data_IF_531847867150
#
_entry.id   IF_531847867150
#
_cell.length_a   1.000
_cell.length_b   1.000
_cell.length_c   1.000
_cell.angle_alpha   90.00
_cell.angle_beta   90.00
_cell.angle_gamma   90.00
#
_symmetry.space_group_name_H-M   'P 1'
#
loop_
_entity.id
_entity.type
_entity.pdbx_description
1 polymer ?
#
# COMPACT_ATOMS: atom_id res chain seq x y z
N UNK A 1 38.47 0.36 52.35
CA UNK A 1 38.42 -0.51 51.30
C UNK A 1 37.88 -0.24 50.36
N UNK A 2 38.48 0.29 48.97
CA UNK A 2 38.46 0.49 47.69
C UNK A 2 38.65 -0.58 46.94
N UNK A 3 37.79 -0.81 45.81
CA UNK A 3 38.48 -2.27 45.30
C UNK A 3 37.17 -3.45 45.31
N UNK A 4 35.96 -3.53 44.46
CA UNK A 4 35.64 -3.84 43.10
C UNK A 4 34.19 -3.49 42.87
N UNK A 5 34.88 -3.50 40.83
CA UNK A 5 33.46 -3.68 40.11
C UNK A 5 32.91 -2.39 39.52
N UNK A 6 34.05 -1.79 38.61
CA UNK A 6 34.15 -0.59 37.93
C UNK A 6 34.81 -2.02 36.96
N UNK A 7 34.09 -2.62 36.44
CA UNK A 7 34.06 -3.44 34.81
C UNK A 7 32.84 -4.27 34.52
N UNK A 8 32.02 -3.96 33.81
CA UNK A 8 31.72 -4.83 32.81
C UNK A 8 30.30 -3.36 31.90
N UNK A 9 31.15 -3.02 31.29
CA UNK A 9 30.61 -1.97 30.33
C UNK A 9 30.10 -2.40 28.93
N UNK A 10 29.97 -3.85 28.78
CA UNK A 10 30.16 -4.45 27.37
C UNK A 10 28.49 -4.56 27.58
N UNK A 11 28.07 -3.82 26.12
CA UNK A 11 26.83 -3.79 25.27
C UNK A 11 25.39 -3.17 26.05
N UNK A 12 25.57 -1.82 25.97
CA UNK A 12 24.36 -0.90 25.98
C UNK A 12 24.60 -0.60 24.00
N UNK A 13 23.13 -1.29 23.68
CA UNK A 13 22.70 -1.29 22.02
C UNK A 13 21.67 0.53 22.01
N UNK A 14 22.78 1.51 22.76
CA UNK A 14 21.93 2.76 22.19
C UNK A 14 23.24 3.78 21.80
N UNK A 15 23.15 3.39 20.43
CA UNK A 15 23.42 4.30 19.33
C UNK A 15 23.78 3.12 18.14
N UNK A 16 23.74 2.68 17.60
CA UNK A 16 23.61 2.12 16.79
C UNK A 16 23.35 3.04 15.34
N UNK A 17 24.47 3.79 15.02
CA UNK A 17 24.63 4.42 13.78
C UNK A 17 25.02 3.44 13.05
N UNK A 18 23.39 3.44 11.91
CA UNK A 18 23.38 2.60 10.65
C UNK A 18 25.14 2.81 10.13
N UNK A 19 25.85 1.62 9.92
CA UNK A 19 27.05 1.67 9.31
C UNK A 19 26.17 0.58 7.98
N UNK A 20 27.01 1.17 7.00
CA UNK A 20 26.00 0.63 5.52
C UNK A 20 27.57 0.54 5.14
N UNK A 21 27.82 -1.08 5.89
CA UNK A 21 28.94 -1.78 4.84
C UNK A 21 28.48 -1.93 3.23
N UNK A 22 28.98 -1.12 2.43
CA UNK A 22 29.29 -0.89 1.44
C UNK A 22 30.54 -1.94 0.85
N UNK A 23 30.40 -3.07 0.93
CA UNK A 23 31.18 -3.96 0.23
C UNK A 23 31.49 -4.18 -0.91
N UNK A 24 31.94 -3.20 -1.82
CA UNK A 24 32.15 -2.95 -3.02
C UNK A 24 33.50 -4.08 -3.31
N UNK A 25 33.07 -5.19 -3.68
CA UNK A 25 33.85 -6.21 -4.11
C UNK A 25 33.87 -5.57 -5.58
N UNK A 26 34.96 -4.60 -5.60
CA UNK A 26 35.91 -4.01 -7.24
C UNK A 26 36.93 -5.80 -7.37
N UNK A 27 36.36 -6.14 -7.83
CA UNK A 27 37.46 -7.47 -8.66
C UNK A 27 37.59 -6.61 -9.93
N UNK A 28 38.95 -6.10 -10.13
CA UNK A 28 40.28 -6.48 -10.70
C UNK A 28 39.93 -7.62 -11.44
N UNK A 29 39.16 -7.76 -13.01
CA UNK A 29 39.65 -8.60 -13.61
C UNK A 29 39.47 -8.21 -15.06
N UNK A 30 40.51 -7.50 -14.82
CA UNK A 30 41.43 -6.96 -16.14
C UNK A 30 42.34 -8.25 -16.50
N UNK A 31 42.42 -8.85 -17.83
CA UNK A 31 43.01 -10.35 -18.41
C UNK A 31 42.45 -11.54 -18.18
N UNK A 32 41.44 -11.56 -18.80
CA UNK A 32 41.00 -12.92 -19.32
C UNK A 32 39.81 -12.28 -20.28
N UNK A 33 39.53 -12.77 -21.44
CA UNK A 33 38.08 -12.58 -22.81
C UNK A 33 37.20 -13.07 -21.39
N UNK A 34 36.02 -12.89 -21.61
CA UNK A 34 34.90 -13.20 -20.45
C UNK A 34 34.75 -14.76 -20.66
N UNK A 35 34.51 -15.61 -19.74
CA UNK A 35 34.55 -17.07 -19.77
C UNK A 35 32.80 -17.27 -20.36
N UNK A 36 32.63 -17.81 -21.18
CA UNK A 36 30.65 -17.70 -20.74
C UNK A 36 30.35 -18.41 -19.68
N UNK A 37 29.22 -16.98 -18.86
CA UNK A 37 28.84 -17.41 -17.84
C UNK A 37 27.39 -17.34 -18.48
N UNK A 38 26.91 -18.62 -17.36
CA UNK A 38 25.42 -19.53 -17.74
C UNK A 38 24.78 -18.12 -17.53
N UNK A 39 23.67 -17.48 -18.62
CA UNK A 39 22.81 -16.73 -18.64
C UNK A 39 21.50 -16.90 -18.22
N UNK A 40 20.23 -16.63 -17.48
CA UNK A 40 19.03 -16.88 -18.00
C UNK A 40 18.35 -15.86 -19.16
N UNK A 41 17.80 -17.39 -19.64
CA UNK A 41 16.84 -16.77 -20.98
C UNK A 41 15.17 -17.16 -21.03
N UNK A 42 14.21 -16.07 -21.13
CA UNK A 42 12.84 -16.91 -21.16
C UNK A 42 12.63 -16.83 -22.20
N UNK A 43 11.83 -18.47 -22.45
CA UNK A 43 11.56 -18.97 -23.83
C UNK A 43 10.14 -19.38 -24.00
N UNK A 44 9.36 -18.54 -24.43
CA UNK A 44 8.31 -18.84 -24.91
C UNK A 44 7.82 -19.85 -26.01
N UNK A 45 6.66 -20.90 -26.14
CA UNK A 45 5.96 -21.84 -26.76
C UNK A 45 5.53 -20.60 -28.17
N UNK A 46 5.44 -21.35 -29.37
CA UNK A 46 5.04 -20.16 -30.49
C UNK A 46 3.72 -19.69 -30.37
N UNK A 47 2.33 -19.78 -29.47
CA UNK A 47 1.27 -19.50 -28.91
C UNK A 47 1.54 -18.36 -27.91
N UNK A 48 3.06 -18.40 -27.34
CA UNK A 48 2.72 -17.63 -25.86
C UNK A 48 2.31 -17.87 -25.11
N UNK A 49 1.56 -19.22 -24.85
CA UNK A 49 0.91 -19.88 -23.78
C UNK A 49 1.89 -20.03 -22.37
N UNK A 50 3.03 -20.72 -23.05
CA UNK A 50 3.90 -21.30 -22.21
C UNK A 50 5.21 -20.56 -22.06
N UNK A 51 5.56 -19.67 -20.91
CA UNK A 51 6.69 -19.72 -20.28
C UNK A 51 7.67 -20.21 -19.80
N UNK A 52 8.79 -20.36 -20.22
CA UNK A 52 9.82 -21.43 -19.11
C UNK A 52 11.06 -20.08 -19.19
N UNK A 53 12.25 -20.53 -17.82
CA UNK A 53 13.26 -19.54 -17.13
C UNK A 53 13.99 -20.74 -17.76
N UNK A 54 15.06 -20.51 -19.23
CA UNK A 54 16.40 -21.66 -18.73
C UNK A 54 17.60 -21.04 -18.68
N UNK A 55 18.43 -21.48 -17.97
CA UNK A 55 19.86 -20.89 -18.01
C UNK A 55 20.67 -21.48 -18.90
N UNK A 56 21.31 -21.05 -19.75
CA UNK A 56 22.17 -21.75 -21.03
C UNK A 56 23.49 -21.00 -21.01
N UNK A 57 24.36 -21.66 -21.14
CA UNK A 57 25.69 -20.78 -21.73
C UNK A 57 25.91 -21.05 -23.34
N UNK A 58 25.61 -21.66 -23.75
CA UNK A 58 25.51 -21.91 -25.61
C UNK A 58 24.36 -21.89 -25.67
N UNK A 59 24.08 -21.92 -26.76
CA UNK A 59 23.06 -22.04 -28.10
C UNK A 59 22.34 -23.41 -28.17
N UNK A 60 23.33 -23.71 -28.09
CA UNK A 60 23.44 -25.69 -28.48
C UNK A 60 22.64 -26.25 -26.80
N UNK A 61 23.37 -25.75 -25.85
CA UNK A 61 22.41 -26.07 -24.52
C UNK A 61 21.11 -25.04 -24.10
N UNK A 62 21.21 -24.62 -24.83
CA UNK A 62 19.24 -23.91 -24.78
C UNK A 62 18.76 -24.50 -25.29
N UNK A 63 19.05 -24.92 -26.19
CA UNK A 63 18.49 -25.79 -28.05
C UNK A 63 17.90 -27.18 -27.01
N UNK A 64 18.53 -27.52 -26.28
CA UNK A 64 18.21 -28.91 -25.74
C UNK A 64 17.60 -28.96 -24.49
N UNK A 65 17.56 -27.69 -23.77
CA UNK A 65 17.01 -27.25 -22.88
C UNK A 65 15.53 -26.97 -22.79
N UNK A 66 15.66 -26.20 -24.17
CA UNK A 66 14.06 -25.98 -24.64
C UNK A 66 13.18 -26.94 -25.10
N UNK A 67 14.24 -27.75 -25.62
CA UNK A 67 13.19 -29.08 -26.07
C UNK A 67 12.71 -29.97 -24.73
N UNK A 68 13.50 -30.22 -24.05
CA UNK A 68 13.20 -30.85 -22.64
C UNK A 68 12.13 -29.93 -22.11
N UNK A 69 12.40 -28.69 -21.64
CA UNK A 69 11.58 -28.01 -21.22
C UNK A 69 9.99 -27.89 -21.76
N UNK A 70 9.69 -28.04 -22.69
CA UNK A 70 8.77 -27.47 -23.82
C UNK A 70 8.44 -29.11 -24.45
N UNK A 71 8.91 -30.29 -24.22
CA UNK A 71 8.93 -31.71 -24.79
C UNK A 71 8.11 -31.46 -26.26
N UNK A 72 8.94 -30.86 -26.87
CA UNK A 72 8.40 -30.57 -28.19
C UNK A 72 9.49 -31.78 -28.94
N UNK A 73 9.12 -32.73 -30.21
CA UNK A 73 9.78 -33.42 -30.65
C UNK A 73 10.01 -33.07 -31.89
N UNK A 74 11.16 -32.81 -32.41
CA UNK A 74 11.27 -32.16 -33.55
C UNK A 74 12.46 -31.11 -33.82
N UNK A 75 12.66 -30.82 -34.96
CA UNK A 75 13.50 -29.66 -35.77
C UNK A 75 12.91 -28.40 -34.97
N UNK A 76 14.22 -27.68 -34.17
CA UNK A 76 13.66 -25.89 -33.06
C UNK A 76 14.34 -25.20 -33.81
N UNK A 77 13.73 -24.52 -34.15
CA UNK A 77 14.28 -23.09 -34.13
C UNK A 77 13.93 -22.13 -33.14
N UNK A 78 14.90 -20.80 -33.07
CA UNK A 78 14.91 -19.97 -31.92
C UNK A 78 15.22 -18.71 -33.23
N UNK A 79 13.71 -17.90 -31.96
CA UNK A 79 13.26 -16.57 -33.05
C UNK A 79 13.21 -15.51 -31.39
N UNK A 80 13.56 -14.45 -31.96
CA UNK A 80 13.50 -13.05 -31.01
C UNK A 80 11.52 -13.04 -30.97
N UNK A 81 11.32 -12.80 -29.90
CA UNK A 81 10.01 -12.40 -29.77
C UNK A 81 9.22 -11.32 -29.80
N UNK A 82 10.20 -9.91 -30.29
CA UNK A 82 10.06 -8.89 -30.66
C UNK A 82 9.90 -8.38 -31.86
N UNK A 83 10.97 -9.19 -32.62
CA UNK A 83 11.19 -8.82 -34.19
C UNK A 83 11.12 -9.94 -35.26
N UNK A 84 11.24 -11.17 -34.80
CA UNK A 84 10.95 -12.05 -35.70
C UNK A 84 12.42 -12.71 -36.31
N UNK A 85 13.58 -12.29 -35.35
CA UNK A 85 14.88 -12.49 -36.34
C UNK A 85 15.16 -14.00 -35.35
N UNK A 86 15.61 -15.09 -36.56
CA UNK A 86 16.49 -16.44 -36.31
C UNK A 86 17.51 -16.28 -35.39
N UNK A 87 17.52 -17.14 -34.04
CA UNK A 87 18.61 -17.13 -33.80
C UNK A 87 19.54 -18.97 -34.23
N UNK A 88 20.75 -18.32 -35.27
CA UNK A 88 21.31 -19.87 -35.67
C UNK A 88 22.64 -19.52 -35.27
N UNK A 89 22.97 -18.20 -35.30
CA UNK A 89 24.38 -18.15 -34.45
C UNK A 89 24.65 -17.84 -33.19
N UNK A 90 25.65 -18.27 -33.00
CA UNK A 90 26.36 -18.37 -31.14
C UNK A 90 26.71 -17.09 -31.31
N UNK A 91 27.22 -16.33 -32.21
CA UNK A 91 27.29 -14.78 -32.28
C UNK A 91 26.64 -14.07 -31.83
N UNK A 92 25.27 -14.34 -32.40
CA UNK A 92 24.17 -13.25 -32.26
C UNK A 92 23.96 -13.38 -30.94
N UNK A 93 23.67 -14.88 -30.21
CA UNK A 93 23.10 -15.12 -28.76
C UNK A 93 24.08 -14.78 -27.89
N UNK A 94 25.44 -14.55 -28.06
CA UNK A 94 26.45 -13.81 -26.91
C UNK A 94 25.88 -12.62 -26.94
N UNK A 95 25.64 -11.66 -27.92
CA UNK A 95 25.27 -10.27 -28.11
C UNK A 95 24.17 -9.74 -27.51
N UNK A 96 22.99 -10.94 -26.99
CA UNK A 96 21.72 -10.79 -26.48
C UNK A 96 22.05 -10.52 -25.15
N UNK A 97 20.99 -9.26 -24.63
CA UNK A 97 21.26 -9.17 -23.04
C UNK A 97 20.49 -10.28 -22.43
N UNK A 98 20.81 -10.02 -21.29
CA UNK A 98 20.21 -11.06 -19.95
C UNK A 98 18.78 -10.56 -20.06
N UNK A 99 17.80 -11.89 -19.87
CA UNK A 99 16.19 -11.56 -20.11
C UNK A 99 15.41 -11.24 -20.88
N UNK A 100 16.16 -11.45 -22.14
CA UNK A 100 16.18 -11.57 -23.74
C UNK A 100 14.40 -12.59 -23.78
N UNK A 101 13.94 -12.40 -24.59
CA UNK A 101 12.52 -13.16 -24.57
C UNK A 101 12.91 -13.92 -25.78
N UNK A 102 12.77 -15.10 -25.95
CA UNK A 102 12.99 -15.69 -27.33
C UNK A 102 11.50 -16.57 -27.37
N UNK A 103 11.50 -16.91 -28.42
CA UNK A 103 10.03 -18.08 -29.31
C UNK A 103 10.62 -19.17 -29.46
N UNK A 104 10.36 -20.15 -29.26
CA UNK A 104 10.77 -21.85 -29.86
C UNK A 104 9.40 -21.87 -31.03
N UNK A 105 10.08 -22.03 -31.85
CA UNK A 105 9.28 -22.74 -33.30
C UNK A 105 9.49 -24.03 -33.68
N UNK A 106 8.67 -24.73 -33.88
CA UNK A 106 8.74 -25.78 -34.38
C UNK A 106 8.39 -25.85 -35.86
N UNK A 107 8.97 -26.92 -36.08
CA UNK A 107 8.50 -27.16 -37.80
C UNK A 107 7.43 -27.00 -38.58
N UNK A 108 6.99 -26.23 -39.46
CA UNK A 108 5.87 -25.07 -40.49
C UNK A 108 5.20 -24.25 -39.27
N UNK A 109 6.10 -24.17 -38.07
CA UNK A 109 5.26 -22.63 -37.65
C UNK A 109 6.13 -21.53 -37.73
N UNK A 110 5.85 -20.36 -38.27
CA UNK A 110 5.85 -19.46 -38.76
C UNK A 110 5.72 -17.96 -37.25
N UNK A 111 6.74 -17.12 -37.30
CA UNK A 111 6.98 -16.09 -36.53
C UNK A 111 5.92 -15.37 -36.44
N UNK A 112 4.63 -15.05 -35.60
CA UNK A 112 3.71 -14.38 -35.81
C UNK A 112 3.91 -12.85 -34.90
N UNK A 113 3.40 -11.64 -35.30
CA UNK A 113 3.87 -10.49 -33.99
C UNK A 113 2.71 -10.66 -33.53
N UNK A 114 2.79 -10.38 -31.41
CA UNK A 114 2.18 -10.53 -30.47
C UNK A 114 0.87 -10.06 -30.75
N UNK A 115 -0.43 -10.48 -31.76
CA UNK A 115 -1.85 -9.19 -31.74
C UNK A 115 -2.14 -8.77 -30.29
N UNK A 116 -2.27 -7.28 -30.29
CA UNK A 116 -2.67 -6.73 -28.97
C UNK A 116 -3.88 -7.18 -28.11
N UNK A 117 -3.95 -8.64 -28.00
CA UNK A 117 -5.03 -9.21 -27.37
C UNK A 117 -5.43 -8.72 -25.61
N UNK A 118 -5.06 -7.81 -25.21
CA UNK A 118 -5.55 -7.46 -23.91
C UNK A 118 -4.56 -8.42 -22.77
N UNK A 119 -3.30 -8.89 -23.25
CA UNK A 119 -2.59 -9.68 -22.23
C UNK A 119 -1.07 -9.49 -22.80
N UNK A 120 -0.89 -7.96 -22.60
CA UNK A 120 0.18 -7.70 -22.97
C UNK A 120 0.90 -7.36 -21.53
N UNK A 121 1.42 -8.10 -20.79
CA UNK A 121 1.71 -8.23 -19.66
C UNK A 121 3.86 -7.63 -19.95
N UNK A 122 2.78 -6.12 -20.10
CA UNK A 122 3.74 -5.35 -19.93
C UNK A 122 4.95 -5.55 -19.27
N UNK A 123 6.54 -5.97 -19.75
CA UNK A 123 7.70 -6.04 -19.18
C UNK A 123 8.12 -4.96 -18.88
N UNK A 124 7.17 -4.66 -17.90
CA UNK A 124 7.71 -2.91 -17.40
C UNK A 124 7.22 -3.15 -16.06
N UNK A 125 8.29 -2.96 -15.08
CA UNK A 125 7.60 -3.33 -13.64
C UNK A 125 7.28 -1.71 -13.23
N UNK A 126 6.41 -0.97 -14.31
CA UNK A 126 5.57 0.57 -14.18
C UNK A 126 4.27 0.54 -14.84
N UNK A 127 3.33 0.04 -13.52
CA UNK A 127 1.83 0.19 -14.06
C UNK A 127 1.79 1.10 -15.37
N UNK A 128 1.14 0.72 -16.47
CA UNK A 128 0.59 1.32 -17.80
C UNK A 128 0.34 2.68 -17.06
N UNK A 129 0.69 3.76 -16.81
CA UNK A 129 0.25 4.94 -16.42
C UNK A 129 -0.68 5.65 -17.55
N UNK A 130 -1.89 4.96 -17.50
CA UNK A 130 -3.18 5.18 -18.24
C UNK A 130 -3.18 6.71 -16.88
N UNK A 131 -3.43 8.18 -18.04
CA UNK A 131 -3.63 9.27 -17.42
C UNK A 131 -4.14 9.52 -16.02
N UNK A 132 -3.67 9.11 -15.13
CA UNK A 132 -4.87 9.13 -14.03
C UNK A 132 -4.40 10.65 -13.22
N UNK A 133 -4.90 12.04 -13.89
CA UNK A 133 -4.70 13.31 -12.69
C UNK A 133 -4.43 13.47 -11.83
N UNK A 134 -4.87 12.33 -10.52
CA UNK A 134 -4.99 12.60 -9.85
C UNK A 134 -4.94 11.00 -8.86
N UNK A 135 -3.40 10.65 -8.73
CA UNK A 135 -3.51 9.04 -7.46
C UNK A 135 -3.20 9.19 -6.33
N UNK A 136 -4.13 8.93 -5.45
CA UNK A 136 -4.22 9.25 -3.95
C UNK A 136 -3.86 7.34 -3.39
N UNK A 137 -2.58 7.74 -2.87
CA UNK A 137 -2.51 6.35 -2.40
C UNK A 137 -2.54 6.15 -0.47
N UNK A 138 -3.03 5.23 0.49
CA UNK A 138 -3.44 4.96 1.80
C UNK A 138 -2.78 4.03 2.09
N UNK A 139 -1.08 3.74 2.68
CA UNK A 139 -0.69 2.72 3.20
C UNK A 139 -0.02 2.69 4.67
N UNK A 140 -1.51 1.95 4.84
CA UNK A 140 -1.03 1.92 6.53
C UNK A 140 -0.10 0.78 7.04
N UNK A 141 1.12 1.10 7.92
CA UNK A 141 1.54 0.16 8.35
C UNK A 141 2.00 0.22 9.67
N UNK A 142 2.52 -0.89 10.16
CA UNK A 142 2.66 -1.46 11.77
C UNK A 142 4.34 -1.39 12.28
N UNK A 143 4.32 0.04 12.52
CA UNK A 143 5.75 0.55 13.42
C UNK A 143 6.38 -0.04 14.75
N UNK A 144 5.34 -0.40 14.86
CA UNK A 144 5.20 -1.33 16.67
C UNK A 144 4.13 -2.40 16.93
N UNK A 145 4.64 -3.77 16.98
CA UNK A 145 3.24 -4.33 17.37
C UNK A 145 2.10 -3.84 18.71
N UNK A 146 2.81 -3.37 19.64
CA UNK A 146 2.20 -2.96 20.65
C UNK A 146 1.20 -1.92 20.34
N UNK A 147 1.18 -0.66 19.24
CA UNK A 147 0.27 -0.19 18.94
C UNK A 147 -1.18 -0.54 17.73
N UNK A 148 -2.54 -0.08 18.28
CA UNK A 148 -3.49 -1.01 18.40
C UNK A 148 -3.91 0.07 16.76
N UNK A 149 -3.62 0.97 16.31
CA UNK A 149 -3.76 1.54 15.04
C UNK A 149 -1.94 2.25 14.34
N UNK A 150 -1.64 1.41 13.69
CA UNK A 150 -0.57 1.26 12.93
C UNK A 150 -0.34 2.82 12.35
N UNK A 151 1.23 3.52 12.09
CA UNK A 151 1.43 4.50 11.08
C UNK A 151 0.29 4.48 10.00
N UNK A 152 -0.37 5.77 9.31
CA UNK A 152 -1.03 5.82 7.89
C UNK A 152 0.00 6.71 7.44
N UNK A 153 0.33 6.02 6.12
CA UNK A 153 1.06 7.10 4.85
C UNK A 153 -0.13 7.41 4.08
N UNK A 154 -0.50 8.60 3.91
CA UNK A 154 -1.11 9.43 2.96
C UNK A 154 -0.41 9.98 1.58
N UNK A 155 -0.23 9.22 0.22
CA UNK A 155 0.47 10.02 -0.65
C UNK A 155 -0.38 10.40 -1.71
N UNK A 156 -0.72 11.82 -2.06
CA UNK A 156 -1.18 12.32 -3.00
C UNK A 156 -0.22 12.32 -4.54
N UNK A 157 -0.87 12.00 -5.52
CA UNK A 157 0.32 12.30 -6.62
C UNK A 157 -0.20 13.00 -7.98
N UNK A 158 -0.13 14.01 -8.40
CA UNK A 158 -0.64 14.91 -9.51
C UNK A 158 0.15 14.77 -10.57
N UNK A 159 -0.48 14.68 -11.76
CA UNK A 159 0.04 14.41 -13.01
C UNK A 159 1.36 13.19 -13.08
N UNK A 160 1.51 12.85 -11.73
CA UNK A 160 2.36 11.68 -11.89
C UNK A 160 4.03 12.18 -12.02
N UNK A 161 3.99 13.68 -11.67
CA UNK A 161 5.17 14.66 -11.07
C UNK A 161 4.95 15.15 -10.02
N UNK A 162 4.12 15.80 -9.35
CA UNK A 162 3.98 16.44 -8.31
C UNK A 162 3.35 15.16 -6.86
N UNK A 163 4.52 14.97 -6.05
CA UNK A 163 4.11 14.08 -4.98
C UNK A 163 3.92 14.82 -3.85
N UNK A 164 3.17 14.23 -2.88
CA UNK A 164 2.51 14.87 -1.81
C UNK A 164 2.40 13.99 -0.74
N UNK A 165 3.29 13.41 -0.01
CA UNK A 165 3.43 12.02 1.15
C UNK A 165 2.97 12.74 3.20
N UNK A 166 2.22 12.53 3.53
CA UNK A 166 2.09 12.82 4.71
C UNK A 166 2.09 11.49 5.85
N UNK A 167 2.91 11.24 6.70
CA UNK A 167 2.81 10.14 7.66
C UNK A 167 1.97 10.73 8.29
N UNK A 168 0.98 10.10 8.95
CA UNK A 168 -0.12 10.24 10.32
C UNK A 168 0.46 9.40 10.98
N UNK A 169 1.44 9.53 11.83
CA UNK A 169 1.46 9.00 13.05
C UNK A 169 0.26 8.57 14.15
N UNK A 170 -0.50 7.55 13.91
CA UNK A 170 -1.95 7.25 14.92
C UNK A 170 -1.85 7.03 16.47
N UNK A 171 -0.73 7.26 16.98
CA UNK A 171 -0.36 7.53 18.58
C UNK A 171 -1.31 7.98 19.41
N UNK A 172 -2.54 8.58 18.68
CA UNK A 172 -3.53 9.36 19.86
C UNK A 172 -4.92 8.60 19.04
N UNK A 173 -4.78 8.02 18.24
CA UNK A 173 -6.23 7.53 17.26
C UNK A 173 -7.07 6.89 18.33
N UNK A 174 -6.30 6.25 19.38
CA UNK A 174 -7.50 5.50 20.48
C UNK A 174 -7.71 6.08 21.51
N UNK A 175 -7.37 7.55 21.33
CA UNK A 175 -7.55 8.27 22.59
C UNK A 175 -9.06 9.13 22.13
N UNK A 176 -8.44 9.81 20.79
CA UNK A 176 -9.72 10.02 20.12
C UNK A 176 -11.18 9.37 19.55
N UNK A 177 -10.85 8.02 19.24
CA UNK A 177 -11.92 7.07 18.60
C UNK A 177 -12.93 7.07 20.19
N UNK A 178 -12.11 6.98 21.51
CA UNK A 178 -12.85 6.91 23.04
C UNK A 178 -13.87 8.40 22.81
N UNK A 179 -13.55 9.22 23.07
CA UNK A 179 -13.79 10.63 23.25
C UNK A 179 -14.52 10.57 21.89
N UNK A 180 -14.79 10.58 20.70
CA UNK A 180 -15.62 10.47 19.58
C UNK A 180 -16.44 9.24 20.15
N UNK A 181 -16.85 8.62 20.53
CA UNK A 181 -17.82 7.14 21.36
C UNK A 181 -18.34 8.44 22.28
N UNK A 182 -17.67 8.89 23.28
CA UNK A 182 -17.98 9.49 24.23
C UNK A 182 -18.93 10.75 24.11
N UNK A 183 -18.75 11.71 23.51
CA UNK A 183 -19.52 12.67 22.12
C UNK A 183 -20.77 11.69 22.03
N UNK A 184 -20.84 11.04 20.80
CA UNK A 184 -21.99 10.26 20.33
C UNK A 184 -22.91 10.04 20.99
N UNK A 185 -22.34 8.95 22.19
CA UNK A 185 -23.22 8.83 23.20
C UNK A 185 -24.45 10.14 24.11
N UNK A 186 -23.02 11.22 24.13
CA UNK A 186 -24.07 12.28 24.85
C UNK A 186 -24.67 13.28 23.90
N UNK A 187 -24.78 12.84 22.67
CA UNK A 187 -25.42 14.05 21.81
C UNK A 187 -26.60 12.51 21.57
N UNK A 188 -26.65 11.36 21.49
CA UNK A 188 -28.07 10.43 21.53
C UNK A 188 -28.34 10.75 23.30
N UNK A 189 -27.62 11.04 23.91
CA UNK A 189 -28.51 11.22 25.54
C UNK A 189 -29.02 12.57 25.21
N UNK A 190 -28.46 13.76 24.60
CA UNK A 190 -29.13 14.92 24.40
C UNK A 190 -30.28 15.13 23.57
N UNK A 191 -29.88 14.16 22.45
CA UNK A 191 -31.11 14.10 21.24
C UNK A 191 -32.42 13.54 21.86
N UNK A 192 -32.66 12.02 23.00
CA UNK A 192 -33.04 11.58 23.75
C UNK A 192 -33.92 12.30 24.35
N UNK A 193 -33.86 13.45 25.31
CA UNK A 193 -34.45 13.90 26.19
C UNK A 193 -34.68 15.45 25.21
N UNK A 194 -34.56 15.66 24.68
CA UNK A 194 -35.15 16.77 23.58
C UNK A 194 -36.40 16.07 22.70
N UNK A 195 -36.55 14.90 22.30
CA UNK A 195 -37.33 13.95 21.38
C UNK A 195 -38.55 13.78 23.02
N UNK A 196 -38.20 13.43 24.19
CA UNK A 196 -38.72 13.08 24.93
C UNK A 196 -39.89 13.82 26.16
N UNK A 197 -38.54 15.36 25.81
CA UNK A 197 -39.16 16.57 26.41
C UNK A 197 -40.31 17.24 25.28
N UNK A 198 -40.07 17.31 24.17
CA UNK A 198 -41.11 17.42 23.14
C UNK A 198 -41.98 17.12 22.92
N UNK A 199 -42.09 15.11 23.14
CA UNK A 199 -43.12 14.49 23.16
C UNK A 199 -43.56 14.78 24.28
N UNK A 200 -43.63 15.28 25.98
CA UNK A 200 -44.33 15.30 26.90
C UNK A 200 -44.90 16.81 26.75
N UNK A 201 -44.10 17.43 26.41
CA UNK A 201 -45.02 18.87 26.22
C UNK A 201 -45.76 18.60 24.64
N UNK A 202 -45.63 18.40 23.76
CA UNK A 202 -47.13 18.13 22.86
C UNK A 202 -48.42 17.40 23.54
N UNK A 203 -47.60 16.51 24.24
CA UNK A 203 -49.07 15.50 25.31
C UNK A 203 -49.83 16.65 25.81
N UNK A 204 -49.55 17.24 26.70
CA UNK A 204 -49.61 18.70 27.67
C UNK A 204 -50.45 19.37 27.23
N UNK A 205 -49.91 19.34 26.03
CA UNK A 205 -50.74 20.63 24.67
C UNK A 205 -52.36 19.97 23.94
N UNK A 206 -52.10 18.64 23.92
CA UNK A 206 -53.21 17.63 23.61
C UNK A 206 -54.13 16.85 24.59
N UNK A 207 -53.58 17.29 26.09
CA UNK A 207 -54.71 16.55 27.24
C UNK A 207 -54.95 17.74 27.83
N UNK A 208 -54.69 18.82 27.44
CA UNK A 208 -55.51 20.43 27.55
C UNK A 208 -56.79 20.42 27.19
N UNK A 209 -58.06 19.97 27.41
CA UNK A 209 -59.44 20.05 27.21
C UNK A 209 -59.45 21.40 25.78
N UNK A 210 -59.78 21.03 24.46
CA UNK A 210 -59.60 21.95 24.01
C UNK A 210 -60.25 23.38 23.85
N UNK A 211 -59.71 24.45 24.49
CA UNK A 211 -59.79 26.09 24.42
C UNK A 211 -58.99 26.37 23.71
N UNK A 212 -58.59 26.76 22.55
CA UNK A 212 -58.59 28.27 21.92
C UNK A 212 -57.38 28.26 21.25
N UNK A 213 -57.07 27.73 19.84
CA UNK A 213 -56.85 28.46 18.39
C UNK A 213 -55.25 29.17 18.39
N UNK A 214 -54.59 28.72 18.18
CA UNK A 214 -53.51 28.80 16.78
C UNK A 214 -53.49 30.49 16.96
N UNK A 215 -51.97 30.79 17.03
CA UNK A 215 -51.42 32.49 17.17
C UNK A 215 -49.91 32.24 17.07
N UNK A 216 -48.96 32.27 15.91
CA UNK A 216 -47.42 32.60 15.60
C UNK A 216 -46.90 33.93 16.03
N UNK A 217 -45.67 33.44 16.55
CA UNK A 217 -44.54 33.90 16.68
C UNK A 217 -43.69 34.97 17.84
N UNK A 218 -43.07 34.49 18.05
CA UNK A 218 -41.29 35.22 18.89
C UNK A 218 -41.67 34.95 20.91
N UNK A 219 -40.45 34.57 20.88
CA UNK A 219 -39.93 34.31 22.69
C UNK A 219 -39.16 35.43 22.84
N UNK A 220 -40.13 36.46 23.40
CA UNK A 220 -38.87 37.62 24.31
C UNK A 220 -38.81 37.15 26.05
N UNK A 221 -37.59 36.66 26.16
CA UNK A 221 -36.55 35.78 27.01
C UNK A 221 -36.71 36.94 27.95
N UNK A 222 -37.42 36.79 29.09
CA UNK A 222 -36.68 37.75 30.43
C UNK A 222 -36.26 36.43 31.81
N UNK A 223 -35.29 36.25 32.28
CA UNK A 223 -35.10 35.62 33.05
C UNK A 223 -35.50 36.54 34.71
N UNK A 224 -36.57 36.36 35.28
CA UNK A 224 -36.46 36.44 36.80
C UNK A 224 -35.82 36.20 37.48
N UNK A 225 -34.68 36.16 37.84
CA UNK A 225 -33.89 35.08 39.37
C UNK A 225 -34.52 35.83 40.67
N UNK A 226 -34.88 34.70 41.25
CA UNK A 226 -35.06 34.87 42.67
C UNK A 226 -34.09 34.23 43.85
N UNK A 227 -33.60 35.57 44.13
CA UNK A 227 -32.79 35.12 45.80
C UNK A 227 -34.18 34.66 46.71
N UNK A 228 -33.85 33.36 47.61
CA UNK A 228 -34.21 33.14 48.79
C UNK A 228 -33.73 34.00 49.63
N UNK A 229 -34.58 34.82 50.46
CA UNK A 229 -34.13 35.27 51.62
C UNK A 229 -34.88 35.27 53.31
N UNK A 230 -34.80 34.34 53.98
CA UNK A 230 -35.29 34.16 55.05
C UNK A 230 -34.03 33.64 56.51
N UNK A 231 -33.55 34.52 57.14
CA UNK A 231 -32.59 33.96 57.78
C UNK A 231 -32.67 35.27 59.12
N UNK A 232 -33.75 35.18 59.65
CA UNK A 232 -34.26 35.76 61.25
C UNK A 232 -34.14 34.67 62.36
N UNK A 233 -32.85 35.01 63.04
CA UNK A 233 -32.52 35.08 64.30
C UNK A 233 -33.10 35.13 65.22
N UNK A 234 -33.80 34.18 66.33
CA UNK A 234 -34.40 34.96 67.26
C UNK A 234 -33.17 34.52 68.47
N UNK A 235 -33.32 35.39 69.06
CA UNK A 235 -32.07 35.42 70.63
C UNK A 235 -32.96 36.52 71.22
N UNK A 236 -33.06 36.16 72.66
CA UNK A 236 -33.51 36.88 73.35
C UNK A 236 -35.28 37.33 73.90
N UNK A 237 -35.27 36.81 74.94
CA UNK A 237 -35.54 36.25 76.51
C UNK A 237 -35.39 35.36 77.16
#
# INVERSE_FOLDING_TARGET
>A
MDYAKKSLGLLSPRSLSKCVSASASVTQQLLAGPAPRPRPYRVNNCERTLRKGIVAETLNDLLEKVRTALDVVGPLSLVLDEDGTSIDSEEFFQTLEEGTVLLALTEGQVWRPAKKAGYQLSLSHKPQRRIDVACITFDLYKTNPQDFFGSLNIKATLYGTYSMSYDMQCYGAKRMMKEALRWTLFTMQATGHVLLGTSCYMKHLLDAPEEQKEETLTPSFRPSIALPSSLTRRMLQ
#
